data_IF_278762900644
#
_entry.id   IF_278762900644
#
_cell.length_a   1.000
_cell.length_b   1.000
_cell.length_c   1.000
_cell.angle_alpha   90.00
_cell.angle_beta   90.00
_cell.angle_gamma   90.00
#
_symmetry.space_group_name_H-M   'P 1'
#
loop_
_entity.id
_entity.type
_entity.pdbx_description
1 polymer ?
#
# COMPACT_ATOMS: atom_id res chain seq x y z
N UNK A 1 7.15 3.84 -9.51
CA UNK A 1 8.02 1.99 -9.49
C UNK A 1 7.33 1.70 -11.29
N UNK A 2 8.36 1.51 -11.86
CA UNK A 2 8.02 0.78 -13.09
C UNK A 2 7.06 -0.32 -13.79
N UNK A 3 6.62 0.02 -14.80
CA UNK A 3 5.19 -0.66 -15.11
C UNK A 3 5.71 -1.95 -15.29
N UNK A 4 4.83 -3.29 -14.51
CA UNK A 4 4.79 -4.50 -15.04
C UNK A 4 4.47 -5.12 -15.94
N UNK A 5 4.73 -6.53 -16.55
CA UNK A 5 3.51 -7.42 -17.12
C UNK A 5 3.35 -8.09 -16.29
N UNK A 6 2.50 -8.20 -15.38
CA UNK A 6 2.29 -8.93 -14.07
C UNK A 6 0.72 -9.92 -14.65
N UNK A 7 0.98 -11.24 -14.07
CA UNK A 7 0.13 -12.45 -14.99
C UNK A 7 -0.59 -12.45 -13.29
N UNK A 8 -0.47 -12.21 -12.37
CA UNK A 8 -1.03 -12.26 -11.06
C UNK A 8 -0.78 -11.21 -9.94
N UNK A 9 -1.07 -10.06 -10.13
CA UNK A 9 -1.08 -9.39 -8.95
C UNK A 9 -1.45 -9.50 -7.86
N UNK A 10 -1.22 -9.07 -6.27
CA UNK A 10 -2.05 -9.00 -5.25
C UNK A 10 -1.64 -8.09 -4.34
N UNK A 11 -2.65 -6.93 -4.18
CA UNK A 11 -1.86 -5.74 -3.29
C UNK A 11 -2.75 -5.93 -2.02
N UNK A 12 -2.31 -5.20 -1.12
CA UNK A 12 -2.72 -5.31 -0.11
C UNK A 12 -2.39 -3.89 0.70
N UNK A 13 -3.38 -2.53 0.98
CA UNK A 13 -3.32 -1.54 1.68
C UNK A 13 -3.53 -1.73 3.29
N UNK A 14 -3.19 -1.32 4.27
CA UNK A 14 -3.43 -1.12 5.87
C UNK A 14 -2.69 -0.21 6.26
N UNK A 15 -3.45 0.65 6.96
CA UNK A 15 -3.15 1.44 8.29
C UNK A 15 -1.92 1.06 8.85
N UNK A 16 -0.89 1.76 8.98
CA UNK A 16 0.32 1.47 10.13
C UNK A 16 -0.43 1.57 11.51
N UNK A 17 0.38 0.00 12.07
CA UNK A 17 -0.28 -0.16 13.44
C UNK A 17 -1.68 -0.96 13.20
N UNK A 18 -1.72 -1.53 12.35
CA UNK A 18 -2.66 -2.37 12.36
C UNK A 18 -1.81 -3.81 13.38
N UNK A 19 -0.99 -4.11 13.09
CA UNK A 19 -0.20 -5.32 13.78
C UNK A 19 0.40 -4.44 15.32
N UNK A 20 -0.16 -3.25 15.69
CA UNK A 20 0.12 -2.68 17.41
C UNK A 20 2.22 -2.09 17.22
N UNK A 21 2.39 -1.66 16.03
CA UNK A 21 3.62 -0.95 16.40
C UNK A 21 3.61 0.51 15.32
N UNK A 22 4.91 1.07 15.11
CA UNK A 22 5.02 1.94 14.17
C UNK A 22 4.56 3.18 14.65
N UNK A 23 4.51 3.74 16.23
CA UNK A 23 3.77 5.50 16.16
C UNK A 23 2.46 5.11 16.49
N UNK A 24 1.21 3.98 16.49
CA UNK A 24 0.17 3.91 16.73
C UNK A 24 -0.25 3.71 18.79
N UNK A 25 -0.91 4.36 18.93
CA UNK A 25 -0.62 4.19 20.64
C UNK A 25 -2.19 4.28 20.76
N UNK A 26 -2.99 2.50 21.67
CA UNK A 26 -3.76 2.58 21.90
C UNK A 26 -3.47 2.01 23.85
N UNK A 27 -4.54 2.64 24.25
CA UNK A 27 -4.54 2.26 25.86
C UNK A 27 -5.84 2.09 26.13
N UNK A 28 -5.97 0.99 26.93
CA UNK A 28 -7.24 0.86 27.86
C UNK A 28 -7.56 1.59 29.32
N UNK A 29 -8.36 2.07 29.58
CA UNK A 29 -7.90 3.09 30.77
C UNK A 29 -8.41 2.22 31.49
N UNK A 30 -8.78 2.44 33.24
CA UNK A 30 -9.11 2.01 34.36
C UNK A 30 -10.68 1.18 34.49
N UNK A 31 -11.53 1.53 33.57
CA UNK A 31 -13.02 1.05 33.51
C UNK A 31 -12.82 0.30 31.80
N UNK A 32 -11.60 -0.14 31.08
CA UNK A 32 -11.52 -1.32 30.43
C UNK A 32 -11.86 -0.14 29.06
N UNK A 33 -11.97 0.95 28.89
CA UNK A 33 -12.33 1.90 27.69
C UNK A 33 -11.02 1.91 26.69
N UNK A 34 -11.36 1.61 25.72
CA UNK A 34 -9.87 2.10 24.18
C UNK A 34 -9.74 3.59 23.99
N UNK A 35 -8.59 3.99 24.19
CA UNK A 35 -8.23 5.20 23.76
C UNK A 35 -7.27 5.46 22.88
N UNK A 36 -7.37 5.98 21.83
CA UNK A 36 -6.77 6.26 20.72
C UNK A 36 -5.80 7.63 20.91
N UNK A 37 -4.34 7.46 21.47
CA UNK A 37 -3.57 8.41 21.94
C UNK A 37 -2.45 8.70 20.99
N UNK A 38 -2.70 8.13 19.54
CA UNK A 38 -1.81 8.24 18.31
C UNK A 38 -2.00 9.65 17.85
N UNK A 39 -1.04 10.41 17.52
CA UNK A 39 -0.85 11.62 16.73
C UNK A 39 -1.59 11.66 16.02
N UNK A 40 -2.25 12.59 14.79
CA UNK A 40 -2.49 12.15 13.21
C UNK A 40 -1.81 12.38 12.26
N UNK A 41 -0.41 12.41 12.80
CA UNK A 41 0.75 12.82 11.50
C UNK A 41 1.37 11.13 11.17
N UNK A 42 1.37 10.32 12.41
CA UNK A 42 1.62 8.43 12.03
C UNK A 42 0.28 8.13 11.70
N UNK A 43 -0.99 8.59 10.86
CA UNK A 43 -1.70 8.01 10.50
C UNK A 43 -1.32 7.85 9.31
N UNK A 44 -0.66 6.88 8.77
CA UNK A 44 -0.12 6.42 7.59
C UNK A 44 -0.55 4.77 6.97
N UNK A 45 -0.13 4.88 5.65
CA UNK A 45 -0.69 3.75 5.39
C UNK A 45 0.91 2.53 5.00
N UNK A 46 0.79 1.23 5.03
CA UNK A 46 2.05 0.40 4.47
C UNK A 46 0.98 -0.47 3.38
N UNK A 47 2.36 -0.73 2.46
CA UNK A 47 1.21 -1.55 1.31
C UNK A 47 2.54 -3.23 1.18
N UNK A 48 1.81 -4.29 0.52
CA UNK A 48 2.42 -5.07 0.59
C UNK A 48 2.06 -5.72 -1.35
N UNK A 49 2.97 -5.67 -1.96
CA UNK A 49 2.70 -6.20 -3.54
C UNK A 49 3.26 -7.72 -3.42
N UNK A 50 2.01 -8.51 -4.27
CA UNK A 50 3.31 -9.90 -4.57
C UNK A 50 2.36 -9.90 -5.72
N UNK A 51 3.33 -10.42 -7.08
CA UNK A 51 2.94 -10.99 -7.90
C UNK A 51 4.07 -11.62 -8.79
N UNK A 52 3.39 -12.24 -9.51
CA UNK A 52 3.90 -13.77 -10.54
C UNK A 52 3.75 -13.11 -11.73
N UNK A 53 5.20 -13.66 -12.34
CA UNK A 53 5.49 -12.49 -14.19
C UNK A 53 6.28 -13.58 -14.44
N UNK A 54 6.10 -13.96 -16.04
CA UNK A 54 6.82 -14.70 -16.79
C UNK A 54 7.94 -13.92 -17.42
N UNK A 55 7.90 -12.96 -16.96
CA UNK A 55 9.60 -12.58 -17.43
C UNK A 55 10.12 -12.12 -15.86
N UNK A 56 11.53 -11.60 -15.92
CA UNK A 56 12.09 -10.77 -14.78
C UNK A 56 11.54 -9.30 -14.52
N UNK A 57 11.11 -9.25 -13.07
CA UNK A 57 10.48 -7.88 -13.20
C UNK A 57 12.04 -6.80 -13.14
N UNK A 58 11.48 -5.53 -13.55
CA UNK A 58 12.16 -4.14 -13.45
C UNK A 58 12.77 -3.95 -11.81
N UNK A 59 13.23 -4.67 -11.38
CA UNK A 59 13.69 -4.71 -9.39
C UNK A 59 15.19 -3.92 -9.93
N UNK A 60 15.63 -4.12 -10.47
CA UNK A 60 17.53 -3.85 -10.69
C UNK A 60 17.51 -2.44 -9.60
N UNK A 61 16.84 -1.69 -9.75
CA UNK A 61 16.99 -0.22 -8.59
C UNK A 61 16.10 -0.48 -8.16
N UNK A 62 15.46 -0.98 -7.72
CA UNK A 62 14.41 -1.15 -6.30
C UNK A 62 15.44 -1.59 -4.89
N UNK A 63 15.65 -0.69 -3.88
CA UNK A 63 16.27 -0.91 -2.70
C UNK A 63 15.86 -0.73 -1.57
N UNK A 64 16.63 -1.12 -0.58
CA UNK A 64 15.52 -1.01 0.86
C UNK A 64 15.64 0.41 0.83
N UNK A 65 14.88 1.20 1.96
CA UNK A 65 14.95 2.94 1.92
C UNK A 65 15.28 3.01 0.59
N UNK A 66 14.41 3.06 -0.23
CA UNK A 66 14.27 3.40 -1.45
C UNK A 66 12.97 3.99 -1.03
N UNK A 67 12.94 5.77 -1.62
CA UNK A 67 11.26 6.92 -1.86
C UNK A 67 11.15 6.10 -3.21
N UNK A 68 9.57 5.91 -3.52
CA UNK A 68 9.00 5.39 -4.03
C UNK A 68 7.54 5.37 -4.31
N UNK A 69 7.00 6.93 -5.74
CA UNK A 69 5.81 6.32 -5.75
C UNK A 69 4.44 5.37 -6.65
N UNK A 70 4.23 5.13 -5.60
CA UNK A 70 3.17 3.98 -5.79
C UNK A 70 1.82 4.14 -5.98
N UNK A 71 1.04 4.13 -7.21
CA UNK A 71 0.19 4.28 -7.87
C UNK A 71 -0.88 2.73 -7.45
N UNK A 72 -1.65 2.64 -6.49
CA UNK A 72 -2.35 1.48 -5.96
C UNK A 72 -3.25 0.69 -6.88
N UNK A 73 -3.39 -0.44 -7.09
CA UNK A 73 -4.03 -0.97 -8.06
C UNK A 73 -5.37 -1.17 -7.25
N UNK A 74 -5.85 -0.97 -5.86
CA UNK A 74 -6.96 -0.77 -5.18
C UNK A 74 -7.45 0.53 -5.40
N UNK A 75 -8.76 -0.16 -5.16
CA UNK A 75 -9.61 1.43 -4.80
C UNK A 75 -10.27 1.81 -3.46
N UNK A 76 -10.07 2.66 -3.22
CA UNK A 76 -10.98 3.46 -1.67
C UNK A 76 -11.76 4.83 -1.91
N UNK A 77 -12.60 4.61 -1.01
CA UNK A 77 -14.04 5.47 -1.20
C UNK A 77 -13.71 6.32 -0.24
N UNK A 78 -14.55 8.01 -0.53
CA UNK A 78 -14.63 8.35 0.90
C UNK A 78 -16.22 9.17 0.21
N UNK A 79 -17.26 9.63 1.05
CA UNK A 79 -18.28 10.32 0.69
C UNK A 79 -17.65 11.58 0.19
N UNK A 80 -18.89 11.63 -1.11
CA UNK A 80 -18.53 12.70 -2.22
C UNK A 80 -19.40 14.39 -1.17
N UNK A 81 -18.60 14.97 -1.55
CA UNK A 81 -18.56 16.62 -1.06
C UNK A 81 -17.11 16.74 0.34
N UNK A 82 -16.56 15.53 0.37
CA UNK A 82 -15.17 15.74 1.16
C UNK A 82 -14.15 15.69 0.19
N UNK A 83 -12.83 15.73 1.10
CA UNK A 83 -11.58 15.91 0.08
C UNK A 83 -11.23 14.67 0.27
N UNK A 84 -10.22 14.20 -0.60
CA UNK A 84 -9.62 13.05 -0.52
C UNK A 84 -8.52 12.92 0.64
N UNK A 85 -8.21 11.83 1.28
CA UNK A 85 -6.92 12.35 1.99
C UNK A 85 -5.64 11.97 1.95
N UNK A 86 -5.25 11.42 0.32
CA UNK A 86 -3.94 11.24 -0.24
C UNK A 86 -4.33 11.25 -1.66
N UNK A 87 -3.21 11.51 -2.39
CA UNK A 87 -3.51 12.08 -4.18
C UNK A 87 -3.77 11.23 -4.85
N UNK A 88 -4.90 11.49 -6.24
CA UNK A 88 -5.23 10.07 -6.81
C UNK A 88 -4.45 9.92 -7.99
N UNK A 89 -4.61 8.67 -8.63
CA UNK A 89 -3.54 8.73 -10.11
C UNK A 89 -4.71 9.00 -10.85
N UNK A 90 -4.51 9.97 -11.75
CA UNK A 90 -4.73 10.85 -12.41
C UNK A 90 -5.66 10.20 -13.67
N UNK A 91 -7.65 10.58 -13.43
CA UNK A 91 -8.78 9.21 -14.68
C UNK A 91 -8.78 8.42 -13.51
N UNK A 92 -8.83 7.90 -12.27
CA UNK A 92 -9.03 6.70 -11.70
C UNK A 92 -10.16 7.67 -10.48
N UNK A 93 -10.55 8.83 -10.78
CA UNK A 93 -11.70 8.59 -9.92
C UNK A 93 -13.38 8.84 -10.45
N UNK A 94 -14.16 8.23 -9.92
CA UNK A 94 -15.37 8.15 -10.24
C UNK A 94 -16.50 8.25 -8.86
N UNK A 95 -18.03 8.35 -9.08
CA UNK A 95 -18.84 8.81 -8.42
C UNK A 95 -20.11 7.87 -8.26
N UNK A 96 -20.80 6.94 -7.12
CA UNK A 96 -21.55 6.07 -7.33
C UNK A 96 -22.19 6.53 -6.14
N UNK A 97 -23.38 7.38 -6.46
CA UNK A 97 -24.11 7.65 -5.76
C UNK A 97 -23.41 8.67 -4.77
N UNK A 98 -23.91 8.26 -3.27
CA UNK A 98 -22.94 9.44 -2.49
C UNK A 98 -21.73 8.78 -2.05
N UNK A 99 -21.27 8.25 -3.02
CA UNK A 99 -19.76 7.57 -2.52
C UNK A 99 -18.64 8.39 -4.00
N UNK A 100 -17.45 8.46 -3.44
CA UNK A 100 -16.35 9.02 -4.82
C UNK A 100 -15.67 7.58 -4.20
N UNK A 101 -15.12 7.15 -5.37
CA UNK A 101 -14.02 6.00 -5.56
C UNK A 101 -12.62 7.04 -6.10
N UNK A 102 -11.78 6.09 -5.99
CA UNK A 102 -10.43 6.56 -6.77
C UNK A 102 -9.21 5.56 -6.01
N UNK A 103 -8.09 5.49 -6.86
CA UNK A 103 -6.79 4.75 -6.59
C UNK A 103 -6.09 5.58 -6.02
N UNK A 104 -5.39 5.42 -4.73
CA UNK A 104 -4.58 6.55 -3.93
C UNK A 104 -3.24 6.12 -5.00
N UNK A 105 -2.30 7.92 -4.70
CA UNK A 105 -0.95 7.56 -5.39
C UNK A 105 -0.37 7.72 -3.96
N UNK A 106 0.61 7.19 -3.40
CA UNK A 106 1.19 6.92 -2.05
C UNK A 106 2.88 7.12 -2.36
N UNK A 107 3.49 7.89 -1.49
CA UNK A 107 4.84 8.14 -1.52
C UNK A 107 5.43 7.32 -0.30
N UNK A 108 6.22 6.36 -0.82
CA UNK A 108 6.24 5.20 0.35
C UNK A 108 7.99 5.10 0.41
N UNK A 109 8.20 4.63 1.41
CA UNK A 109 9.39 4.01 0.95
C UNK A 109 10.14 2.48 1.14
N UNK A 110 10.55 2.24 0.67
CA UNK A 110 10.54 0.41 0.53
C UNK A 110 11.61 0.01 1.77
N UNK A 111 10.72 -0.59 2.61
CA UNK A 111 11.24 -1.31 3.26
C UNK A 111 11.39 -3.02 3.61
N UNK A 112 10.88 -3.66 2.20
CA UNK A 112 11.52 -5.36 1.66
C UNK A 112 11.11 -5.25 0.17
N UNK A 113 12.24 -5.87 0.09
CA UNK A 113 12.29 -6.63 -1.64
C UNK A 113 12.31 -7.99 -1.49
N UNK A 114 11.91 -9.33 -1.84
CA UNK A 114 11.90 -10.57 -2.37
C UNK A 114 11.70 -10.95 -3.93
N UNK A 115 12.40 -11.27 -4.46
CA UNK A 115 12.10 -12.32 -5.98
C UNK A 115 12.69 -13.52 -5.68
N UNK A 116 12.25 -14.06 -6.94
CA UNK A 116 12.32 -15.59 -6.67
C UNK A 116 12.04 -16.41 -7.89
N UNK A 117 12.71 -17.47 -8.62
CA UNK A 117 12.63 -18.08 -10.04
C UNK A 117 12.36 -19.27 -9.28
N UNK A 118 11.79 -20.34 -10.01
CA UNK A 118 11.85 -21.69 -10.03
C UNK A 118 12.04 -22.12 -11.45
N UNK A 119 12.53 -22.77 -11.84
CA UNK A 119 12.96 -23.17 -13.17
C UNK A 119 12.19 -24.12 -13.55
N UNK A 120 11.67 -25.13 -12.93
CA UNK A 120 10.08 -26.04 -13.46
C UNK A 120 9.51 -25.45 -14.22
N UNK A 121 8.81 -24.25 -13.64
CA UNK A 121 7.53 -23.34 -14.20
C UNK A 121 8.08 -22.39 -14.72
N UNK A 122 9.46 -22.08 -14.82
CA UNK A 122 9.67 -20.59 -15.41
C UNK A 122 8.99 -19.73 -14.93
N UNK A 123 8.36 -18.93 -13.69
CA UNK A 123 7.87 -18.36 -12.48
C UNK A 123 8.76 -17.36 -12.01
N UNK A 124 9.00 -15.99 -12.18
CA UNK A 124 9.48 -15.19 -11.43
C UNK A 124 8.40 -14.62 -10.64
N UNK A 125 8.43 -14.61 -9.21
CA UNK A 125 7.60 -14.10 -8.33
C UNK A 125 8.60 -12.84 -7.47
N UNK A 126 7.44 -11.92 -6.94
CA UNK A 126 8.66 -11.31 -6.29
C UNK A 126 7.46 -10.37 -5.31
N UNK A 127 7.93 -9.90 -4.41
CA UNK A 127 7.11 -9.10 -3.11
C UNK A 127 7.48 -7.66 -2.69
N UNK A 128 7.11 -6.76 -2.85
CA UNK A 128 7.33 -5.89 -1.95
C UNK A 128 6.84 -5.05 -1.07
N UNK A 129 7.51 -4.78 0.15
CA UNK A 129 6.61 -4.21 0.63
C UNK A 129 7.34 -2.76 1.29
N UNK A 130 6.47 -1.50 1.02
CA UNK A 130 6.62 -0.26 1.68
C UNK A 130 5.75 0.26 2.82
N UNK A 131 6.09 1.37 3.28
CA UNK A 131 5.50 2.54 4.84
C UNK A 131 5.42 3.57 3.83
N UNK A 132 4.77 4.36 3.43
CA UNK A 132 4.79 5.41 4.03
C UNK A 132 5.62 6.68 5.15
#
# INVERSE_FOLDING_TARGET
LPPYSARNLTQTLEPIGNTGSDGVLLRRDINGDLYDLTQPQFRKYSTTITCKDLRAPTLDDAWIGQLVMIDCALVISFPTGRSAQRAMVPGSDYQDGHLTFYRPRLLMRVTSITHSFEEYQADYSWKLEAKE
#
